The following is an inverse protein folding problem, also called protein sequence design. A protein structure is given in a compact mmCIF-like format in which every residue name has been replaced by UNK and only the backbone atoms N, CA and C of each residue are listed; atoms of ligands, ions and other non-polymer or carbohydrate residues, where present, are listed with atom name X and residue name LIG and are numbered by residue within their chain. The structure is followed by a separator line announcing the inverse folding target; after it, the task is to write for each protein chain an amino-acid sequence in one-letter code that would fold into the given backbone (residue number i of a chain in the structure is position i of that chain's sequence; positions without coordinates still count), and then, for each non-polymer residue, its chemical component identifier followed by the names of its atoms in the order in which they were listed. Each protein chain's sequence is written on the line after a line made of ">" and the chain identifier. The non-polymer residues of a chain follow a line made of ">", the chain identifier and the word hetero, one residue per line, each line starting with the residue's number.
data_IF_396042153146
#
_entry.id   IF_396042153146
#
_cell.length_a   1.000
_cell.length_b   1.000
_cell.length_c   1.000
_cell.angle_alpha   90.00
_cell.angle_beta   90.00
_cell.angle_gamma   90.00
#
_symmetry.space_group_name_H-M   'P 1'
#
loop_
_entity.id
_entity.type
_entity.pdbx_description
1 polymer ?
#
# COMPACT_ATOMS: atom_id res chain seq x y z
N UNK A 1 12.67 18.65 1.65
CA UNK A 1 12.38 17.43 2.31
C UNK A 1 13.47 17.07 2.88
N UNK A 2 14.07 17.12 4.12
CA UNK A 2 15.04 16.14 4.88
C UNK A 2 13.88 15.03 5.60
N UNK A 3 14.42 14.24 4.89
CA UNK A 3 13.43 12.72 5.26
C UNK A 3 14.66 12.31 6.52
N UNK A 4 13.91 12.19 7.65
CA UNK A 4 14.56 11.97 8.84
C UNK A 4 15.80 10.47 8.63
N UNK A 5 17.06 10.50 8.85
CA UNK A 5 17.41 8.85 9.01
C UNK A 5 16.93 8.58 9.81
N UNK A 6 16.28 7.59 9.34
CA UNK A 6 15.71 5.94 10.28
C UNK A 6 17.33 5.37 10.48
N UNK A 7 17.24 4.97 11.51
CA UNK A 7 18.36 4.00 11.78
C UNK A 7 17.58 2.25 11.52
N UNK A 8 18.58 1.46 11.48
CA UNK A 8 18.07 0.30 11.13
C UNK A 8 17.48 -0.28 11.79
N UNK A 9 16.29 -1.07 11.05
CA UNK A 9 15.34 -1.89 12.21
C UNK A 9 14.21 -0.89 13.07
N UNK A 10 14.32 0.45 12.84
CA UNK A 10 13.15 1.76 13.23
C UNK A 10 12.58 2.03 12.12
N UNK A 11 10.94 2.58 12.30
CA UNK A 11 10.82 3.08 11.44
C UNK A 11 10.11 4.13 12.93
N UNK A 12 10.37 5.68 11.90
CA UNK A 12 10.08 6.69 12.86
C UNK A 12 8.48 7.15 12.45
N UNK A 13 7.79 7.69 13.14
CA UNK A 13 6.62 8.59 12.72
C UNK A 13 7.37 10.41 12.58
N UNK A 14 6.98 10.76 11.50
CA UNK A 14 7.40 12.36 10.94
C UNK A 14 6.55 13.16 11.48
N UNK A 15 5.17 12.72 12.23
CA UNK A 15 4.40 13.90 12.58
C UNK A 15 3.30 13.74 13.56
N UNK A 16 3.99 12.83 14.24
CA UNK A 16 2.80 12.21 15.05
C UNK A 16 1.50 11.69 14.63
N UNK A 17 1.48 11.32 13.16
CA UNK A 17 0.11 10.85 12.75
C UNK A 17 0.25 9.73 12.38
N UNK A 18 1.27 9.03 13.43
CA UNK A 18 1.29 7.28 12.53
C UNK A 18 2.79 7.79 11.61
N UNK A 19 3.08 6.35 11.43
CA UNK A 19 4.62 6.06 10.83
C UNK A 19 4.24 6.19 8.95
N UNK A 20 4.57 6.58 7.98
CA UNK A 20 4.12 6.82 6.95
C UNK A 20 5.49 6.33 6.04
N UNK A 21 5.23 4.82 5.51
CA UNK A 21 6.57 3.99 4.96
C UNK A 21 5.81 3.76 3.23
N UNK A 22 7.19 3.74 2.81
CA UNK A 22 6.75 4.02 0.96
C UNK A 22 7.60 2.10 0.61
N UNK A 23 6.61 1.86 0.10
CA UNK A 23 7.21 0.51 -0.18
C UNK A 23 7.44 0.26 -1.88
N UNK A 24 8.60 0.96 -2.09
CA UNK A 24 8.48 0.98 -3.55
C UNK A 24 8.25 -0.38 -4.91
N UNK A 25 8.38 -1.30 -3.95
CA UNK A 25 8.28 -2.64 -5.16
C UNK A 25 7.60 -3.39 -5.38
N UNK A 26 5.49 -3.08 -4.10
CA UNK A 26 4.82 -4.11 -4.79
C UNK A 26 4.46 -4.13 -5.94
N UNK A 27 4.00 -3.10 -6.68
CA UNK A 27 3.28 -3.10 -8.01
C UNK A 27 4.60 -3.19 -9.13
N UNK A 28 5.54 -2.90 -8.83
CA UNK A 28 6.97 -3.31 -9.65
C UNK A 28 7.43 -4.41 -9.94
N UNK A 29 6.71 -5.44 -9.10
CA UNK A 29 7.00 -6.68 -8.98
C UNK A 29 6.00 -7.56 -10.06
N UNK A 30 4.47 -7.57 -10.04
CA UNK A 30 3.80 -7.25 -10.73
C UNK A 30 4.13 -6.81 -12.59
N UNK A 31 5.03 -5.54 -12.59
CA UNK A 31 4.70 -5.28 -13.43
C UNK A 31 6.26 -5.75 -14.25
N UNK A 32 7.15 -6.46 -13.25
CA UNK A 32 7.99 -6.92 -14.08
C UNK A 32 7.69 -8.31 -14.78
N UNK A 33 6.81 -9.12 -13.67
CA UNK A 33 6.54 -10.27 -14.47
C UNK A 33 5.66 -10.18 -15.90
N UNK A 34 5.11 -8.93 -15.76
CA UNK A 34 4.42 -8.55 -17.17
C UNK A 34 5.39 -8.18 -18.49
N UNK A 35 6.00 -7.33 -18.38
CA UNK A 35 6.59 -6.72 -19.04
C UNK A 35 7.97 -6.94 -19.19
N UNK A 36 8.90 -7.76 -18.31
CA UNK A 36 10.55 -8.24 -18.71
C UNK A 36 10.36 -9.32 -18.52
N UNK A 37 9.49 -10.59 -18.09
CA UNK A 37 9.37 -11.74 -17.81
C UNK A 37 8.36 -12.46 -18.56
N UNK A 38 7.46 -11.50 -19.23
CA UNK A 38 6.24 -12.37 -20.12
C UNK A 38 5.44 -13.40 -19.29
N UNK A 39 5.37 -13.39 -18.09
CA UNK A 39 4.87 -14.66 -17.81
C UNK A 39 2.98 -14.44 -17.46
N UNK A 40 2.61 -12.81 -17.55
CA UNK A 40 1.32 -12.56 -17.38
C UNK A 40 1.70 -11.25 -18.74
N UNK A 41 0.23 -11.04 -18.93
CA UNK A 41 -0.56 -9.99 -20.17
C UNK A 41 -0.89 -8.84 -19.50
N UNK A 42 -1.70 -9.58 -18.48
CA UNK A 42 -2.35 -7.96 -17.66
C UNK A 42 -1.89 -8.26 -15.96
N UNK A 43 -1.93 -6.95 -15.40
CA UNK A 43 -2.12 -7.20 -13.88
C UNK A 43 -2.73 -8.11 -13.26
N UNK A 44 -4.15 -8.01 -13.70
CA UNK A 44 -5.26 -8.95 -13.00
C UNK A 44 -4.80 -10.49 -13.32
N UNK A 45 -4.47 -10.92 -14.44
CA UNK A 45 -3.97 -12.34 -14.17
C UNK A 45 -3.25 -12.73 -13.62
N UNK A 46 -2.44 -12.33 -12.52
CA UNK A 46 -1.96 -12.24 -12.03
C UNK A 46 -2.60 -13.12 -10.63
N UNK A 47 -3.75 -13.20 -10.23
CA UNK A 47 -4.50 -13.18 -9.31
C UNK A 47 -5.05 -15.07 -9.54
N UNK A 48 -5.57 -15.15 -11.09
CA UNK A 48 -6.07 -16.27 -11.90
C UNK A 48 -4.79 -17.28 -11.53
N UNK A 49 -3.58 -16.64 -12.15
CA UNK A 49 -2.30 -17.27 -11.72
C UNK A 49 -2.25 -18.06 -10.76
N UNK A 50 -1.83 -17.41 -9.99
CA UNK A 50 -1.46 -17.62 -8.57
C UNK A 50 -2.20 -18.32 -7.92
N UNK A 51 -3.87 -18.46 -7.90
CA UNK A 51 -4.90 -19.22 -7.34
C UNK A 51 -5.04 -20.36 -8.29
N UNK A 52 -4.01 -20.89 -8.98
CA UNK A 52 -3.86 -22.13 -9.83
C UNK A 52 -2.97 -23.22 -8.63
N UNK A 53 -2.32 -22.42 -7.69
CA UNK A 53 -1.79 -23.49 -6.84
C UNK A 53 -1.88 -23.01 -5.37
N UNK A 54 -2.30 -23.85 -4.39
CA UNK A 54 -2.02 -23.68 -3.12
C UNK A 54 -1.04 -22.85 -2.03
N UNK A 55 0.10 -23.24 -2.74
CA UNK A 55 1.27 -23.25 -1.73
C UNK A 55 2.72 -22.54 -3.03
N UNK A 56 3.37 -21.90 -2.50
CA UNK A 56 4.80 -21.44 -3.55
C UNK A 56 5.44 -22.95 -3.68
N UNK A 57 5.68 -23.80 -3.15
CA UNK A 57 5.95 -24.59 -3.44
C UNK A 57 7.45 -24.96 -2.78
N UNK A 58 7.58 -24.14 -1.84
CA UNK A 58 9.11 -23.74 -1.39
C UNK A 58 9.83 -22.47 -2.08
N UNK A 59 9.25 -22.14 -3.17
CA UNK A 59 9.76 -20.72 -3.73
C UNK A 59 9.51 -19.70 -2.78
N UNK A 60 10.69 -18.72 -2.50
CA UNK A 60 10.13 -17.33 -2.75
C UNK A 60 11.13 -16.03 -3.06
N UNK A 61 10.42 -15.54 -3.47
CA UNK A 61 11.07 -14.24 -4.32
C UNK A 61 11.34 -12.92 -3.18
N UNK A 62 12.58 -12.03 -3.60
CA UNK A 62 12.75 -11.34 -2.89
C UNK A 62 12.41 -9.52 -3.76
N UNK A 63 11.73 -8.97 -3.96
CA UNK A 63 11.81 -7.69 -5.33
C UNK A 63 12.50 -6.83 -4.66
N UNK A 64 13.68 -6.97 -4.30
CA UNK A 64 14.65 -5.88 -4.15
C UNK A 64 15.31 -5.27 -5.40
N UNK A 65 14.81 -4.71 -6.16
CA UNK A 65 15.37 -4.48 -8.11
C UNK A 65 16.41 -3.47 -7.33
N UNK A 66 15.71 -2.40 -6.72
CA UNK A 66 16.52 -1.06 -6.47
C UNK A 66 17.00 -1.09 -5.24
N UNK A 67 16.96 -2.49 -4.25
CA UNK A 67 17.22 -2.41 -2.46
C UNK A 67 16.23 -2.61 -2.27
N UNK A 68 16.58 -2.62 -0.50
CA UNK A 68 15.61 -3.04 0.31
C UNK A 68 15.04 -1.64 0.77
N UNK A 69 14.03 -1.06 1.07
CA UNK A 69 13.72 -0.23 2.01
C UNK A 69 13.73 -0.55 3.51
N UNK A 70 12.15 0.52 3.77
CA UNK A 70 12.54 0.22 5.51
C UNK A 70 11.82 -1.36 5.74
N UNK A 71 12.20 -2.29 6.60
CA UNK A 71 13.09 -1.84 8.13
C UNK A 71 14.62 -1.83 7.61
N UNK A 72 14.95 -2.62 6.44
CA UNK A 72 16.54 -3.23 6.88
C UNK A 72 17.14 -2.08 6.17
N UNK A 73 16.83 -1.41 4.88
CA UNK A 73 17.44 -0.02 4.96
C UNK A 73 18.99 -0.65 3.80
N UNK A 74 18.61 -1.52 2.69
CA UNK A 74 20.01 -2.01 2.25
C UNK A 74 19.47 -1.89 1.03
N UNK A 75 21.03 -1.02 0.67
CA UNK A 75 20.83 -0.21 -0.80
C UNK A 75 21.97 -1.65 -1.81
N UNK A 76 22.51 -2.50 -1.52
CA UNK A 76 23.32 -3.37 -1.76
C UNK A 76 22.04 -4.59 -2.39
N UNK A 77 21.30 -4.59 -2.01
CA UNK A 77 19.83 -5.77 -1.85
C UNK A 77 19.81 -5.86 -3.27
N UNK A 78 19.41 -6.81 -4.21
CA UNK A 78 19.33 -6.72 -5.20
C UNK A 78 17.94 -8.44 -5.56
N UNK A 79 17.09 -8.07 -6.47
CA UNK A 79 16.08 -9.36 -6.94
C UNK A 79 16.32 -10.81 -6.26
N UNK A 80 16.21 -11.77 -5.97
CA UNK A 80 16.49 -12.82 -5.69
C UNK A 80 15.55 -13.93 -5.64
N UNK A 81 15.37 -15.26 -6.52
CA UNK A 81 14.29 -16.02 -6.14
C UNK A 81 14.82 -17.23 -5.94
N UNK A 82 14.64 -17.88 -4.90
CA UNK A 82 15.10 -18.94 -4.29
C UNK A 82 14.09 -20.30 -3.76
N UNK A 83 14.68 -21.32 -3.92
CA UNK A 83 13.63 -22.44 -3.67
C UNK A 83 13.12 -23.45 -5.11
N UNK A 84 13.62 -22.95 -6.06
CA UNK A 84 13.20 -23.35 -7.56
C UNK A 84 13.48 -24.90 -7.33
N UNK A 85 12.85 -26.04 -7.78
CA UNK A 85 12.90 -27.00 -8.67
C UNK A 85 12.34 -27.43 -9.29
N UNK A 86 12.30 -28.90 -9.86
CA UNK A 86 11.57 -28.82 -10.97
C UNK A 86 10.28 -29.24 -11.42
N UNK A 87 9.45 -29.48 -10.06
CA UNK A 87 7.85 -29.08 -10.00
C UNK A 87 7.60 -27.69 -9.51
N UNK A 88 8.98 -26.66 -9.55
CA UNK A 88 8.22 -25.08 -9.79
C UNK A 88 7.49 -24.48 -11.34
N UNK A 89 6.38 -23.91 -11.31
CA UNK A 89 5.83 -23.48 -12.43
C UNK A 89 5.65 -22.07 -12.33
N UNK A 90 4.77 -21.38 -13.22
CA UNK A 90 4.87 -19.89 -13.72
C UNK A 90 4.01 -19.83 -12.28
N UNK A 91 2.92 -20.37 -12.11
CA UNK A 91 2.07 -20.28 -10.98
C UNK A 91 2.54 -20.15 -9.51
N UNK A 92 3.39 -20.92 -9.44
CA UNK A 92 4.41 -20.69 -8.02
C UNK A 92 5.32 -19.34 -8.04
N UNK A 93 5.81 -18.75 -8.89
CA UNK A 93 6.18 -17.69 -8.86
C UNK A 93 5.53 -16.61 -8.98
N UNK A 94 4.28 -16.72 -9.41
CA UNK A 94 3.40 -15.72 -9.25
C UNK A 94 2.94 -15.49 -7.68
N UNK A 95 2.58 -16.75 -7.36
CA UNK A 95 2.03 -16.89 -5.59
C UNK A 95 3.11 -16.35 -4.95
N UNK A 96 4.61 -16.64 -5.11
CA UNK A 96 5.87 -15.89 -4.53
C UNK A 96 5.68 -14.72 -4.45
N UNK A 97 5.74 -14.22 -5.84
CA UNK A 97 5.86 -12.36 -6.08
C UNK A 97 4.41 -11.91 -5.12
N UNK A 98 3.21 -12.41 -4.93
CA UNK A 98 2.13 -11.98 -4.02
C UNK A 98 2.80 -12.19 -2.83
N UNK A 99 3.20 -13.23 -2.09
CA UNK A 99 3.58 -13.55 -0.91
C UNK A 99 4.72 -12.44 -0.49
N UNK A 100 5.67 -11.84 -1.64
CA UNK A 100 6.63 -11.00 -0.79
C UNK A 100 6.27 -10.14 -0.75
N UNK A 101 5.18 -9.54 -1.42
CA UNK A 101 4.65 -8.20 -0.76
C UNK A 101 3.85 -8.10 0.28
N UNK A 102 3.38 -9.11 0.71
CA UNK A 102 2.82 -9.33 1.96
C UNK A 102 3.66 -9.77 3.43
N UNK A 103 4.92 -10.32 2.99
CA UNK A 103 6.25 -10.48 4.04
C UNK A 103 6.98 -8.66 4.04
N UNK A 104 7.03 -8.29 2.77
CA UNK A 104 7.54 -6.80 3.35
C UNK A 104 6.25 -5.56 3.86
N UNK A 105 5.10 -5.92 3.60
CA UNK A 105 4.51 -5.29 4.76
C UNK A 105 4.15 -5.76 5.98
N UNK A 106 4.10 -6.94 6.36
CA UNK A 106 4.52 -7.29 7.88
C UNK A 106 5.70 -7.17 8.25
N UNK A 107 6.93 -7.33 7.57
CA UNK A 107 8.28 -6.50 8.25
C UNK A 107 8.39 -5.38 8.68
N UNK A 108 7.47 -4.30 7.48
CA UNK A 108 7.30 -2.85 8.07
C UNK A 108 6.38 -3.01 9.33
N UNK A 109 5.45 -3.60 9.68
CA UNK A 109 4.32 -3.03 10.52
C UNK A 109 4.86 -3.72 11.94
N UNK A 110 5.58 -5.08 11.61
CA UNK A 110 6.90 -5.45 12.83
C UNK A 110 7.83 -4.63 13.42
N UNK A 111 8.09 -3.69 12.54
CA UNK A 111 9.37 -2.72 13.05
C UNK A 111 8.57 -1.70 13.65
N UNK A 112 7.12 -1.37 13.63
CA UNK A 112 5.95 -0.33 14.45
C UNK A 112 5.34 -1.28 15.75
N UNK A 113 5.52 -2.34 15.35
CA UNK A 113 4.92 -2.84 16.68
C UNK A 113 5.45 -3.18 17.88
N UNK A 114 6.45 -2.61 18.27
CA UNK A 114 7.20 -2.71 19.77
C UNK A 114 6.00 -2.22 20.67
N UNK A 115 5.07 -1.31 20.18
CA UNK A 115 3.50 -0.78 20.87
C UNK A 115 3.00 -1.69 21.34
N UNK A 116 2.25 -2.83 21.76
CA UNK A 116 1.38 -3.62 21.44
C UNK A 116 -0.21 -3.04 21.82
N UNK A 117 -0.66 -3.17 20.67
CA UNK A 117 -2.11 -2.97 20.79
C UNK A 117 -2.99 -3.38 19.38
N UNK A 118 -4.29 -4.05 19.58
CA UNK A 118 -5.15 -4.17 18.47
C UNK A 118 -5.08 -3.13 17.48
N UNK A 119 -4.50 -3.58 16.32
CA UNK A 119 -4.79 -2.55 15.09
C UNK A 119 -5.88 -3.52 14.05
N UNK A 120 -5.65 -2.35 13.28
CA UNK A 120 -6.77 -2.73 11.63
C UNK A 120 -5.55 -2.48 10.76
N UNK A 121 -5.70 -2.87 9.68
CA UNK A 121 -5.08 -2.45 8.67
C UNK A 121 -6.06 -2.21 7.75
N UNK A 122 -6.09 -0.96 6.93
CA UNK A 122 -6.82 -0.31 6.17
C UNK A 122 -5.84 -0.68 4.69
N UNK A 123 -6.64 -0.84 3.97
CA UNK A 123 -5.49 -1.09 2.36
C UNK A 123 -6.66 -0.13 1.61
N UNK A 124 -5.51 0.63 0.58
CA UNK A 124 -6.22 1.09 -0.56
C UNK A 124 -5.21 1.29 -1.76
N UNK A 125 -6.08 1.55 -3.17
CA UNK A 125 -4.85 1.42 -4.10
C UNK A 125 -4.73 -0.01 -5.31
N UNK A 126 -4.42 -0.13 -6.35
CA UNK A 126 -4.32 -0.62 -7.68
C UNK A 126 -4.54 -2.05 -6.77
N UNK A 127 -3.22 -2.47 -6.12
CA UNK A 127 -3.19 -3.59 -5.82
C UNK A 127 -3.73 -4.40 -4.74
N UNK A 128 -4.73 -3.83 -4.08
CA UNK A 128 -5.83 -4.05 -2.92
C UNK A 128 -7.10 -4.57 -3.85
N UNK A 129 -6.91 -4.79 -5.14
CA UNK A 129 -8.29 -5.31 -5.99
C UNK A 129 -8.09 -6.52 -6.02
N UNK A 130 -6.94 -6.97 -5.91
CA UNK A 130 -6.11 -8.44 -5.61
C UNK A 130 -6.91 -9.19 -4.30
N UNK A 131 -8.09 -10.10 -5.05
CA UNK A 131 -8.53 -10.53 -3.25
C UNK A 131 -7.61 -11.59 -3.24
N UNK A 132 -6.69 -12.54 -3.66
CA UNK A 132 -5.94 -13.23 -2.87
C UNK A 132 -4.71 -12.80 -2.07
N UNK A 133 -4.15 -11.70 -2.66
CA UNK A 133 -3.52 -10.85 -2.00
C UNK A 133 -3.66 -10.28 -0.55
N UNK A 134 -4.80 -9.84 -0.70
CA UNK A 134 -5.52 -9.49 0.63
C UNK A 134 -6.18 -10.71 1.86
N UNK A 135 -6.06 -11.97 1.39
CA UNK A 135 -6.42 -12.94 2.05
C UNK A 135 -4.85 -13.56 2.46
N UNK A 136 -3.90 -13.93 1.74
CA UNK A 136 -2.97 -13.33 1.98
C UNK A 136 -1.97 -13.10 3.49
N UNK A 137 -2.54 -11.75 3.44
CA UNK A 137 -1.99 -10.99 4.25
C UNK A 137 -2.66 -10.61 5.25
N UNK A 138 -3.87 -11.10 5.70
CA UNK A 138 -5.20 -11.01 6.32
C UNK A 138 -4.29 -12.55 7.20
N UNK A 139 -4.23 -14.03 6.67
CA UNK A 139 -3.60 -14.66 7.07
C UNK A 139 -2.47 -14.57 7.62
N UNK A 140 -1.50 -13.62 6.98
CA UNK A 140 -0.08 -13.40 7.70
C UNK A 140 -0.09 -12.67 8.82
N UNK A 141 -1.15 -11.67 8.94
CA UNK A 141 -0.73 -10.75 10.02
C UNK A 141 -1.74 -11.00 11.14
N UNK A 142 -2.56 -12.81 10.99
CA UNK A 142 -3.58 -12.57 11.87
C UNK A 142 -4.66 -11.71 12.42
N UNK A 143 -5.33 -10.97 11.80
CA UNK A 143 -5.77 -9.41 11.62
C UNK A 143 -6.65 -9.08 10.31
N UNK A 144 -8.06 -8.60 10.63
CA UNK A 144 -8.71 -8.31 9.44
C UNK A 144 -8.68 -7.06 8.93
N UNK A 145 -8.43 -7.44 7.42
CA UNK A 145 -7.47 -6.34 6.71
C UNK A 145 -8.80 -5.75 6.15
N UNK A 146 -8.94 -4.47 6.04
CA UNK A 146 -10.06 -3.52 5.95
C UNK A 146 -10.17 -2.97 4.95
N UNK A 147 -10.55 -3.42 3.74
CA UNK A 147 -10.76 -2.62 2.20
C UNK A 147 -12.47 -1.98 2.28
N UNK A 148 -11.85 -0.15 2.12
CA UNK A 148 -13.39 0.24 1.77
C UNK A 148 -13.75 0.23 0.44
N UNK A 149 -15.23 0.28 0.16
CA UNK A 149 -16.33 -0.23 -1.13
C UNK A 149 -15.58 1.14 -1.84
N UNK A 150 -15.36 2.43 -1.36
CA UNK A 150 -14.54 3.22 -2.34
C UNK A 150 -13.29 3.05 -2.45
N UNK A 151 -12.52 2.82 -3.39
CA UNK A 151 -11.56 2.88 -3.73
C UNK A 151 -10.61 4.72 -3.70
N UNK A 152 -11.25 5.44 -3.82
CA UNK A 152 -10.90 6.61 -3.60
C UNK A 152 -10.73 7.74 -2.71
N UNK A 153 -9.74 6.60 -1.71
CA UNK A 153 -9.86 7.14 -0.23
C UNK A 153 -8.89 8.66 -0.04
N UNK A 154 -8.07 8.46 -0.78
CA UNK A 154 -7.61 9.67 -0.76
C UNK A 154 -8.32 11.01 -1.48
N UNK A 155 -8.30 10.99 -2.20
CA UNK A 155 -9.57 12.03 -2.70
C UNK A 155 -11.01 12.78 -1.71
N UNK A 156 -11.47 11.60 -0.98
CA UNK A 156 -12.12 11.18 -0.09
C UNK A 156 -11.99 12.08 0.97
N UNK A 157 -10.34 12.13 1.76
CA UNK A 157 -9.84 12.37 2.59
C UNK A 157 -9.83 14.10 2.50
N UNK A 158 -9.43 13.98 1.62
CA UNK A 158 -9.17 15.26 0.69
C UNK A 158 -10.52 16.32 0.72
N UNK A 159 -11.47 15.81 0.76
CA UNK A 159 -13.12 16.24 0.32
C UNK A 159 -13.43 16.19 1.68
N UNK A 160 -13.15 15.81 3.04
CA UNK A 160 -13.62 15.82 4.38
C UNK A 160 -12.55 16.81 4.57
N UNK A 161 -11.29 17.22 4.90
CA UNK A 161 -10.67 18.41 5.27
C UNK A 161 -11.27 20.10 4.46
N UNK A 162 -11.61 19.62 3.81
CA UNK A 162 -12.07 21.14 3.01
C UNK A 162 -13.46 21.35 3.04
N UNK A 163 -14.49 20.18 3.42
CA UNK A 163 -15.91 20.33 3.95
C UNK A 163 -15.45 21.00 5.58
N UNK A 164 -14.61 20.46 6.52
CA UNK A 164 -14.24 21.04 7.70
C UNK A 164 -14.05 22.07 7.73
N UNK A 165 -12.81 22.46 6.88
CA UNK A 165 -12.61 23.98 6.69
C UNK A 165 -13.41 24.64 6.59
N UNK A 166 -14.57 24.81 5.43
CA UNK A 166 -15.61 25.57 4.96
C UNK A 166 -16.67 25.62 6.29
N UNK A 167 -17.08 24.58 6.86
CA UNK A 167 -17.63 24.93 8.09
C UNK A 167 -17.20 25.51 8.92
N UNK A 168 -15.62 25.57 9.14
CA UNK A 168 -15.48 26.24 10.78
C UNK A 168 -15.48 27.57 9.90
N UNK A 169 -15.15 28.06 8.69
CA UNK A 169 -15.41 29.51 8.08
C UNK A 169 -17.11 30.25 8.21
N UNK A 170 -18.03 29.45 8.28
CA UNK A 170 -19.18 29.85 8.96
C UNK A 170 -19.80 29.58 10.15
N UNK A 171 -19.02 29.21 10.49
CA UNK A 171 -19.28 29.75 12.40
C UNK A 171 -18.68 30.35 12.91
N UNK A 172 -17.36 31.21 12.31
CA UNK A 172 -16.37 32.13 12.61
C UNK A 172 -16.82 33.19 11.62
N UNK A 173 -17.82 34.15 12.41
CA UNK A 173 -18.41 35.17 11.65
C UNK A 173 -16.74 36.25 10.87
N UNK A 174 -16.10 35.81 10.30
CA UNK A 174 -15.03 36.26 10.19
C UNK A 174 -15.57 37.63 9.12
N UNK A 175 -14.78 38.92 9.31
CA UNK A 175 -15.49 40.04 8.07
C UNK A 175 -14.82 39.69 7.15
N UNK A 176 -15.58 39.39 6.16
CA UNK A 176 -15.25 39.41 4.50
C UNK A 176 -15.43 40.80 3.56
N UNK A 177 -14.68 41.86 4.29
CA UNK A 177 -14.52 42.77 3.37
C UNK A 177 -14.63 42.68 1.90
N UNK A 178 -16.11 42.86 1.42
CA UNK A 178 -15.85 42.81 -0.35
C UNK A 178 -15.38 42.05 -1.27
N UNK A 179 -16.62 41.13 -1.83
CA UNK A 179 -16.03 40.62 -3.48
C UNK A 179 -14.99 39.66 -3.19
N UNK A 180 -15.61 38.20 -3.42
CA UNK A 180 -15.05 36.90 -3.70
C UNK A 180 -16.26 35.94 -3.75
N UNK A 181 -16.92 36.55 -4.88
CA UNK A 181 -17.89 35.74 -5.61
C UNK A 181 -17.56 34.19 -5.76
N UNK A 182 -16.19 34.26 -6.31
CA UNK A 182 -15.86 32.53 -6.34
C UNK A 182 -16.02 31.60 -5.12
N UNK A 183 -16.45 31.91 -3.86
CA UNK A 183 -16.69 31.18 -2.93
C UNK A 183 -17.42 30.21 -2.59
N UNK A 184 -18.52 31.26 -2.71
CA UNK A 184 -20.01 30.74 -2.63
C UNK A 184 -20.09 30.20 -3.62
N UNK A 185 -20.14 30.12 -5.09
CA UNK A 185 -20.01 29.44 -6.08
C UNK A 185 -19.38 27.89 -6.53
N UNK A 186 -18.51 27.74 -5.80
CA UNK A 186 -17.32 26.27 -5.76
C UNK A 186 -18.74 25.58 -4.27
N UNK A 187 -18.66 26.54 -2.92
CA UNK A 187 -19.54 25.99 -2.13
C UNK A 187 -21.00 25.32 -2.56
N UNK A 188 -21.93 25.76 -3.41
CA UNK A 188 -23.06 25.95 -3.85
C UNK A 188 -22.89 24.31 -4.91
N UNK A 189 -21.74 24.15 -5.71
CA UNK A 189 -21.61 22.98 -6.74
C UNK A 189 -21.23 22.09 -5.63
N UNK A 190 -20.67 22.24 -4.57
CA UNK A 190 -19.97 20.94 -4.12
C UNK A 190 -21.35 20.19 -3.04
N UNK A 191 -22.24 21.21 -2.99
CA UNK A 191 -23.30 20.70 -1.76
C UNK A 191 -24.71 19.98 -2.90
N UNK A 192 -24.65 20.48 -4.42
CA UNK A 192 -25.50 19.67 -5.00
C UNK A 192 -24.96 18.82 -5.85
N UNK A 193 -23.40 17.91 -5.43
CA UNK A 193 -23.08 16.89 -5.80
C UNK A 193 -22.55 15.65 -5.18
#
# INVERSE_FOLDING_TARGET
>A
MLGQACKKGEAKSTYDTGPFILLTTTGAAVQWLRDSLGIIKSASEIEDLAAMVETTGGVYFVPAFNGLFAPWLREDARGVCIGITRFTNKSHIARAVLESMCFQVKDVLDSLNNEKGEFFLRVDGAATANNLLMHIQADLMGTPVVRPVDIETTALGTAYVLYFFLKMLEETDVPTKEDNIVYKEILKNLCEA
#
